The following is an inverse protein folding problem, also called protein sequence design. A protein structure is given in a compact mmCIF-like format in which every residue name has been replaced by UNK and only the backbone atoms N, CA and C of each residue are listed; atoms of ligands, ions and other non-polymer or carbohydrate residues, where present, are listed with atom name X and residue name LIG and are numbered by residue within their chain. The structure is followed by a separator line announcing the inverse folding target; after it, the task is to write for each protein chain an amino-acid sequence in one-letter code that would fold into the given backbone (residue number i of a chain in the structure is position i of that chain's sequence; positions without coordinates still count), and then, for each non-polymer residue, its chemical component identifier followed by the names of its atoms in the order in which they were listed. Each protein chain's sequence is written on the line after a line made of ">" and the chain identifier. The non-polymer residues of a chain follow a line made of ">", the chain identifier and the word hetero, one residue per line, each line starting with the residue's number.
data_IF_882271481738
#
_entry.id   IF_882271481738
#
_cell.length_a   1.000
_cell.length_b   1.000
_cell.length_c   1.000
_cell.angle_alpha   90.00
_cell.angle_beta   90.00
_cell.angle_gamma   90.00
#
_symmetry.space_group_name_H-M   'P 1'
#
loop_
_entity.id
_entity.type
_entity.pdbx_description
1 polymer ?
#
# COMPACT_ATOMS: atom_id res chain seq x y z
N UNK A 1 2.11 21.14 -8.76
CA UNK A 1 2.17 20.04 -8.63
C UNK A 1 3.37 19.58 -8.84
N UNK A 2 3.82 18.90 -7.67
CA UNK A 2 5.37 18.64 -7.63
C UNK A 2 6.04 17.56 -8.46
N UNK A 3 6.70 17.77 -9.22
CA UNK A 3 7.56 16.52 -9.61
C UNK A 3 8.07 15.51 -9.13
N UNK A 4 8.54 15.41 -7.75
CA UNK A 4 9.07 14.84 -6.56
C UNK A 4 8.18 13.73 -6.01
N UNK A 5 7.14 13.46 -6.67
CA UNK A 5 6.26 12.32 -6.30
C UNK A 5 5.90 11.46 -7.89
N UNK A 6 6.22 12.07 -8.92
CA UNK A 6 5.66 11.58 -10.09
C UNK A 6 6.27 9.88 -10.52
N UNK A 7 7.13 9.61 -10.00
CA UNK A 7 8.22 7.92 -10.36
C UNK A 7 8.16 7.39 -9.10
N UNK A 8 7.44 8.17 -7.81
CA UNK A 8 7.53 7.33 -6.45
C UNK A 8 6.89 6.13 -6.71
N UNK A 9 7.33 4.90 -6.05
CA UNK A 9 7.00 3.39 -5.86
C UNK A 9 5.80 4.04 -4.91
N UNK A 10 4.44 3.41 -4.48
CA UNK A 10 3.18 3.86 -3.74
C UNK A 10 3.45 2.63 -2.95
N UNK A 11 3.55 2.16 -1.58
CA UNK A 11 2.80 0.83 -0.90
C UNK A 11 1.80 1.65 -0.02
N UNK A 12 0.41 1.23 0.09
CA UNK A 12 -0.26 1.24 1.03
C UNK A 12 -0.48 0.30 2.25
N UNK A 13 -0.32 0.75 3.39
CA UNK A 13 -0.79 0.16 3.98
C UNK A 13 -2.46 -0.01 4.77
N UNK A 14 -3.15 -1.24 4.34
CA UNK A 14 -4.74 -1.29 4.48
C UNK A 14 -4.45 -1.84 6.14
N UNK A 15 -4.19 -0.19 7.39
CA UNK A 15 -4.32 -0.77 8.47
C UNK A 15 -5.19 -0.79 9.42
N UNK A 16 -5.20 -1.17 10.67
CA UNK A 16 -6.00 -1.65 11.79
C UNK A 16 -7.16 -2.71 11.78
N UNK A 17 -6.36 -4.20 10.61
CA UNK A 17 -7.11 -4.79 10.55
C UNK A 17 -7.64 -5.80 11.33
N UNK A 18 -7.13 -5.75 12.81
CA UNK A 18 -7.84 -6.06 14.25
C UNK A 18 -8.82 -5.35 14.26
N UNK A 19 -9.52 -4.20 13.89
CA UNK A 19 -10.78 -3.34 14.56
C UNK A 19 -11.75 -4.04 13.89
N UNK A 20 -13.18 -4.27 14.71
CA UNK A 20 -13.90 -4.44 13.92
C UNK A 20 -14.67 -3.61 12.88
N UNK A 21 -15.25 -3.87 11.54
CA UNK A 21 -15.37 -3.28 10.74
C UNK A 21 -14.02 -2.61 9.77
N UNK A 22 -13.12 -2.98 9.76
CA UNK A 22 -12.42 -2.85 9.11
C UNK A 22 -12.77 -3.16 7.56
N UNK A 23 -12.30 -2.59 6.64
CA UNK A 23 -13.23 -2.18 5.28
C UNK A 23 -11.38 -3.36 5.04
N UNK A 24 -11.74 -4.64 3.97
CA UNK A 24 -10.91 -5.19 3.38
C UNK A 24 -10.69 -4.19 2.19
N UNK A 25 -8.76 -5.43 1.71
CA UNK A 25 -7.91 -4.33 0.90
C UNK A 25 -8.87 -4.49 -0.09
N UNK A 26 -9.50 -4.88 -0.71
CA UNK A 26 -10.52 -4.89 -2.01
C UNK A 26 -11.51 -3.49 -2.20
N UNK A 27 -12.32 -3.62 -1.13
CA UNK A 27 -13.17 -1.94 -0.66
C UNK A 27 -11.83 -0.98 -0.49
N UNK A 28 -10.94 -0.79 0.21
CA UNK A 28 -10.23 0.21 0.29
C UNK A 28 -9.04 0.55 -0.66
N UNK A 29 -8.93 -0.72 -1.80
CA UNK A 29 -8.47 -0.37 -3.43
C UNK A 29 -9.21 0.19 -3.84
N UNK A 30 -10.54 0.14 -4.15
CA UNK A 30 -11.93 0.70 -4.76
C UNK A 30 -11.87 2.36 -4.42
N UNK A 31 -12.43 2.47 -2.87
CA UNK A 31 -12.43 3.62 -2.31
C UNK A 31 -11.27 4.95 -2.67
N UNK A 32 -10.07 4.74 -2.40
CA UNK A 32 -9.21 5.12 -2.19
C UNK A 32 -8.55 5.49 -4.31
N UNK A 33 -9.44 5.01 -5.18
CA UNK A 33 -9.17 4.48 -6.38
C UNK A 33 -7.43 4.47 -7.08
N UNK A 34 -7.27 3.09 -6.43
CA UNK A 34 -6.08 2.70 -6.80
C UNK A 34 -5.85 2.00 -7.92
N UNK A 35 -6.99 2.23 -8.71
CA UNK A 35 -6.89 1.35 -10.37
C UNK A 35 -6.96 2.33 -10.96
N UNK A 36 -6.83 3.30 -10.62
CA UNK A 36 -6.76 4.82 -11.75
C UNK A 36 -5.35 5.39 -11.56
N UNK A 37 -4.47 4.81 -10.79
CA UNK A 37 -3.27 4.90 -10.74
C UNK A 37 -2.62 4.22 -11.84
N UNK A 38 -2.56 4.29 -13.09
CA UNK A 38 -1.85 3.56 -14.25
C UNK A 38 -0.34 3.53 -14.48
N UNK A 39 0.28 4.41 -14.49
CA UNK A 39 1.31 5.06 -14.49
C UNK A 39 2.02 5.21 -13.53
N UNK A 40 1.82 4.04 -12.08
CA UNK A 40 2.70 4.33 -10.76
C UNK A 40 2.62 3.04 -10.51
N UNK A 41 3.99 2.45 -10.01
CA UNK A 41 3.74 1.19 -9.40
C UNK A 41 3.53 1.11 -7.91
N UNK A 42 2.14 0.76 -7.87
CA UNK A 42 1.53 0.46 -6.22
C UNK A 42 1.63 -1.07 -5.51
N UNK A 43 0.84 -1.01 -4.48
CA UNK A 43 0.71 -2.48 -3.65
C UNK A 43 -0.23 -1.78 -2.50
N UNK A 44 -0.99 -2.38 -1.74
CA UNK A 44 -1.29 -2.26 -0.83
C UNK A 44 -1.29 -3.71 -0.17
N UNK A 45 -1.20 -3.92 1.35
CA UNK A 45 -0.92 -4.45 2.35
C UNK A 45 -1.84 -4.31 3.28
N UNK A 46 -2.52 -5.98 3.98
CA UNK A 46 -3.18 -6.18 4.84
C UNK A 46 -2.00 -6.04 5.91
N UNK A 47 -2.56 -4.77 6.71
CA UNK A 47 -1.84 -4.66 8.46
C UNK A 47 -2.27 -4.80 9.45
N UNK A 48 -1.94 -4.87 10.57
CA UNK A 48 -2.40 -4.78 12.17
C UNK A 48 -1.09 -4.08 12.59
N UNK A 49 -0.38 -2.84 12.20
CA UNK A 49 0.55 -2.27 12.97
C UNK A 49 1.02 -2.49 14.52
N UNK A 50 -0.08 -2.54 15.77
CA UNK A 50 0.38 -2.66 16.96
C UNK A 50 0.67 -5.08 17.00
N UNK A 51 0.51 -5.32 16.00
CA UNK A 51 0.76 -6.54 16.31
C UNK A 51 2.01 -7.06 15.17
N UNK A 52 2.52 -6.22 14.20
CA UNK A 52 3.75 -5.73 13.49
C UNK A 52 2.71 -6.80 12.09
N UNK A 53 1.47 -7.48 12.12
CA UNK A 53 1.41 -8.85 10.44
C UNK A 53 1.27 -7.59 9.61
N UNK A 54 1.92 -7.82 8.14
CA UNK A 54 1.77 -7.62 7.26
C UNK A 54 2.77 -6.18 6.78
N UNK A 55 3.59 -5.71 8.15
CA UNK A 55 4.77 -4.36 8.07
C UNK A 55 5.67 -5.57 6.98
N UNK A 56 6.66 -6.13 7.63
CA UNK A 56 7.36 -7.12 6.89
C UNK A 56 7.37 -7.48 5.41
N UNK A 57 6.07 -8.11 5.43
CA UNK A 57 5.71 -8.47 3.69
C UNK A 57 5.43 -7.03 3.08
N UNK A 58 5.07 -5.80 3.36
CA UNK A 58 4.68 -4.51 2.87
C UNK A 58 5.90 -3.97 2.46
N UNK A 59 7.07 -3.75 3.65
CA UNK A 59 7.96 -3.41 3.38
C UNK A 59 9.22 -3.80 2.28
N UNK A 60 8.83 -5.85 2.38
CA UNK A 60 10.01 -6.33 1.76
C UNK A 60 9.38 -6.21 0.30
N UNK A 61 8.39 -5.60 -0.30
CA UNK A 61 7.81 -5.80 -1.45
C UNK A 61 8.39 -4.05 -1.98
N UNK A 62 8.48 -3.40 -1.05
CA UNK A 62 8.53 -1.87 -1.12
C UNK A 62 10.38 -2.16 -1.25
N UNK A 63 11.06 -2.78 -0.60
CA UNK A 63 12.42 -2.77 -1.09
C UNK A 63 12.38 -3.64 -2.36
N UNK A 64 12.08 -4.55 -2.90
CA UNK A 64 12.20 -5.12 -3.88
C UNK A 64 11.98 -4.55 -4.73
N UNK A 65 10.84 -3.45 -5.04
CA UNK A 65 10.40 -2.53 -5.99
C UNK A 65 11.66 -1.48 -6.44
N UNK A 66 12.36 -0.82 -5.15
CA UNK A 66 12.75 0.45 -5.49
C UNK A 66 14.74 -0.36 -5.90
N UNK A 67 14.53 -1.43 -5.79
CA UNK A 67 15.84 -2.12 -6.15
C UNK A 67 15.68 -2.45 -7.86
N UNK A 68 14.63 -2.41 -8.75
CA UNK A 68 14.42 -2.57 -9.95
C UNK A 68 14.94 -1.16 -10.82
N UNK A 69 15.03 -0.11 -10.04
CA UNK A 69 15.47 1.22 -10.22
C UNK A 69 17.15 1.26 -10.10
#
# INVERSE_FOLDING_TARGET
>A
MSYELKDAVLLVFANKQDLPNALSVSELTDKLGLHALRSKTWHIESTCATQGTGLYEGLDWLSQELSKN
#
